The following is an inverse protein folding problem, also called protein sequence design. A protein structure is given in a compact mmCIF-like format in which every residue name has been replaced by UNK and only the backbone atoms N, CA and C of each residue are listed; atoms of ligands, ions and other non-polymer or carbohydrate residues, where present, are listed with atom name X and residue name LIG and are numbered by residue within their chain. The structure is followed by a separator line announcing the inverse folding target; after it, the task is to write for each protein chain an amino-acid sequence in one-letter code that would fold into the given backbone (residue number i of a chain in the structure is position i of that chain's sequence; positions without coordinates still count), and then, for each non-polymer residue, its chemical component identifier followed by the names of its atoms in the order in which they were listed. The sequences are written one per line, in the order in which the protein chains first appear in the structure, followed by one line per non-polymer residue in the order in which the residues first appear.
data_IF_653325948308
#
_entry.id   IF_653325948308
#
_cell.length_a   1.000
_cell.length_b   1.000
_cell.length_c   1.000
_cell.angle_alpha   90.00
_cell.angle_beta   90.00
_cell.angle_gamma   90.00
#
_symmetry.space_group_name_H-M   'P 1'
#
loop_
_entity.id
_entity.type
_entity.pdbx_description
1 polymer ?
#
# COMPACT_ATOMS: atom_id res chain seq x y z
N UNK A 1 -39.17 6.83 -4.31
CA UNK A 1 -37.56 6.66 -5.06
C UNK A 1 -36.75 6.31 -4.36
N UNK A 2 -36.06 5.74 -6.31
CA UNK A 2 -35.21 4.35 -5.87
C UNK A 2 -33.85 4.41 -6.76
N UNK A 3 -32.83 4.04 -6.24
CA UNK A 3 -31.53 4.15 -6.97
C UNK A 3 -31.15 3.02 -7.35
N UNK A 4 -31.12 2.58 -8.70
CA UNK A 4 -30.75 1.36 -9.33
C UNK A 4 -29.65 1.47 -10.08
N UNK A 5 -28.47 2.40 -9.60
CA UNK A 5 -27.31 2.59 -10.06
C UNK A 5 -25.72 1.61 -9.37
N UNK A 6 -25.30 0.82 -10.63
CA UNK A 6 -23.68 0.48 -9.75
C UNK A 6 -23.00 1.33 -8.89
N UNK A 7 -22.87 0.42 -7.51
CA UNK A 7 -23.03 -0.71 -7.26
C UNK A 7 -23.90 -1.47 -6.23
N UNK A 8 -25.26 -0.82 -6.45
CA UNK A 8 -26.09 -1.58 -5.75
C UNK A 8 -26.73 -2.95 -6.72
N UNK A 9 -27.20 -3.75 -6.14
CA UNK A 9 -27.10 -5.12 -6.53
C UNK A 9 -28.89 -5.13 -6.50
N UNK A 10 -29.38 -4.49 -5.77
CA UNK A 10 -30.94 -4.34 -5.47
C UNK A 10 -30.82 -2.84 -5.37
N UNK A 11 -32.16 -2.56 -6.03
CA UNK A 11 -32.62 -1.13 -5.56
C UNK A 11 -32.83 -0.30 -4.41
N UNK A 12 -32.29 0.50 -3.84
CA UNK A 12 -32.33 1.23 -3.02
C UNK A 12 -33.78 2.13 -2.74
N UNK A 13 -34.49 1.92 -1.90
CA UNK A 13 -35.33 2.91 -1.57
C UNK A 13 -35.74 3.84 -0.81
N UNK A 14 -36.04 5.11 -1.40
CA UNK A 14 -36.07 6.14 -0.42
C UNK A 14 -37.46 7.00 -0.05
N UNK A 15 -37.90 7.59 0.97
CA UNK A 15 -39.13 8.00 1.72
C UNK A 15 -38.69 9.52 1.11
N UNK A 16 -38.02 10.36 1.01
CA UNK A 16 -37.69 11.11 0.61
C UNK A 16 -37.01 11.69 -0.23
N UNK A 17 -37.21 13.03 -0.91
CA UNK A 17 -36.20 13.66 -2.35
C UNK A 17 -34.57 13.72 -1.16
N UNK A 18 -34.62 14.53 -0.23
CA UNK A 18 -33.33 14.87 0.49
C UNK A 18 -32.71 13.55 0.69
N UNK A 19 -32.95 12.21 1.03
CA UNK A 19 -32.65 11.46 1.41
C UNK A 19 -31.75 10.53 0.36
N UNK A 20 -32.51 10.88 -0.91
CA UNK A 20 -32.02 10.10 -2.10
C UNK A 20 -30.51 11.02 -2.99
N UNK A 21 -30.80 12.57 -2.62
CA UNK A 21 -29.89 13.18 -2.64
C UNK A 21 -28.23 13.30 -2.13
N UNK A 22 -29.04 12.94 -0.61
CA UNK A 22 -27.87 12.48 0.24
C UNK A 22 -27.09 11.15 0.07
N UNK A 23 -27.64 10.26 0.00
CA UNK A 23 -26.94 9.01 -0.59
C UNK A 23 -26.54 9.23 -1.90
N UNK A 24 -27.10 9.73 -2.99
CA UNK A 24 -26.62 9.88 -4.76
C UNK A 24 -25.04 10.79 -4.00
N UNK A 25 -25.17 11.72 -3.39
CA UNK A 25 -23.71 12.57 -3.58
C UNK A 25 -22.78 11.90 -2.19
N UNK A 26 -23.14 10.80 -1.59
CA UNK A 26 -22.32 9.98 -0.77
C UNK A 26 -21.61 8.94 -1.55
N UNK A 27 -22.13 8.29 -2.27
CA UNK A 27 -21.99 6.96 -3.05
C UNK A 27 -21.97 6.91 -4.40
N UNK A 28 -22.31 8.03 -5.43
CA UNK A 28 -22.34 8.17 -7.17
C UNK A 28 -21.31 9.19 -7.46
N UNK A 29 -21.34 10.35 -6.85
CA UNK A 29 -20.82 11.77 -7.59
C UNK A 29 -19.14 11.32 -7.80
N UNK A 30 -18.53 11.05 -6.83
CA UNK A 30 -17.14 11.04 -6.45
C UNK A 30 -16.39 9.25 -7.10
N UNK A 31 -17.78 8.82 -7.92
CA UNK A 31 -17.18 6.77 -8.21
C UNK A 31 -16.04 7.19 -9.40
N UNK A 32 -15.04 6.55 -9.13
CA UNK A 32 -14.50 6.20 -10.32
C UNK A 32 -15.37 5.18 -11.87
N UNK A 33 -15.00 5.62 -12.83
CA UNK A 33 -15.99 4.81 -13.42
C UNK A 33 -14.77 3.05 -14.33
N UNK A 34 -13.44 3.37 -13.96
CA UNK A 34 -12.66 2.09 -14.23
C UNK A 34 -12.37 1.48 -13.52
N UNK A 35 -12.34 1.60 -11.96
CA UNK A 35 -11.86 0.45 -10.80
C UNK A 35 -13.20 0.61 -10.21
N UNK A 36 -14.31 1.70 -10.06
CA UNK A 36 -15.68 1.65 -9.27
C UNK A 36 -15.14 1.87 -7.71
N UNK A 37 -14.25 2.34 -7.21
CA UNK A 37 -14.28 3.01 -6.08
C UNK A 37 -14.57 4.34 -5.76
N UNK A 38 -15.39 4.51 -5.04
CA UNK A 38 -15.99 5.94 -4.39
C UNK A 38 -14.99 6.43 -3.87
N UNK A 39 -14.85 7.63 -3.89
CA UNK A 39 -13.97 8.89 -3.31
C UNK A 39 -14.76 9.87 -2.54
N UNK A 40 -14.14 10.38 -1.08
CA UNK A 40 -14.92 11.46 -0.29
C UNK A 40 -14.81 12.87 -0.94
N UNK A 41 -14.06 13.61 -1.98
CA UNK A 41 -14.54 14.35 -2.42
C UNK A 41 -13.53 14.55 -3.73
N UNK A 42 -14.00 16.06 -5.17
CA UNK A 42 -13.58 15.75 -6.12
C UNK A 42 -12.11 15.67 -6.33
N UNK A 43 -11.48 16.22 -5.34
CA UNK A 43 -10.16 16.12 -5.17
C UNK A 43 -9.29 15.01 -4.77
N UNK A 44 -10.11 14.10 -4.20
CA UNK A 44 -9.71 12.66 -4.07
C UNK A 44 -9.79 12.08 -5.53
N UNK A 45 -11.31 12.29 -5.96
CA UNK A 45 -11.22 11.50 -7.48
C UNK A 45 -10.06 11.85 -8.39
N UNK A 46 -9.39 13.48 -8.22
CA UNK A 46 -8.67 13.50 -8.97
C UNK A 46 -6.95 12.70 -9.10
N UNK A 47 -6.65 12.83 -7.65
CA UNK A 47 -5.66 12.19 -6.92
C UNK A 47 -5.85 10.67 -6.93
N UNK A 48 -6.59 10.43 -7.11
CA UNK A 48 -7.06 8.68 -7.53
C UNK A 48 -6.67 8.43 -9.30
N UNK A 49 -7.18 8.84 -9.80
CA UNK A 49 -6.91 8.89 -11.29
C UNK A 49 -5.25 9.42 -11.66
N UNK A 50 -4.76 9.96 -11.28
CA UNK A 50 -2.98 10.59 -11.10
C UNK A 50 -2.70 9.47 -10.38
N UNK A 51 -2.66 8.64 -9.42
CA UNK A 51 -2.08 7.50 -8.80
C UNK A 51 -2.32 5.97 -9.46
N UNK A 52 -3.28 5.87 -9.75
CA UNK A 52 -3.85 4.85 -10.04
C UNK A 52 -4.35 4.42 -11.55
N UNK A 53 -4.67 5.43 -11.93
CA UNK A 53 -5.16 5.24 -13.80
C UNK A 53 -3.92 6.22 -14.79
N UNK A 54 -2.76 6.89 -14.58
CA UNK A 54 -2.17 7.64 -15.20
C UNK A 54 -0.78 6.78 -15.14
N UNK A 55 -0.80 5.93 -16.36
CA UNK A 55 0.48 5.17 -16.39
C UNK A 55 1.98 6.23 -16.47
N UNK A 56 1.82 7.43 -17.34
CA UNK A 56 2.43 8.65 -17.25
C UNK A 56 3.13 9.21 -15.67
N UNK A 57 2.04 8.78 -14.73
CA UNK A 57 2.42 9.62 -13.64
C UNK A 57 3.69 7.92 -13.08
N UNK A 58 3.20 6.78 -13.40
CA UNK A 58 3.96 5.56 -12.97
C UNK A 58 5.21 6.03 -13.63
N UNK A 59 5.14 6.00 -15.06
CA UNK A 59 6.78 6.26 -15.19
C UNK A 59 7.61 6.98 -15.11
N UNK A 60 7.04 8.58 -14.79
CA UNK A 60 7.73 9.72 -13.90
C UNK A 60 8.03 9.30 -12.29
N UNK A 61 7.12 8.23 -12.27
CA UNK A 61 7.50 7.75 -10.43
C UNK A 61 8.73 7.10 -10.27
N UNK A 62 8.91 6.22 -11.42
CA UNK A 62 10.39 5.15 -11.78
C UNK A 62 11.34 6.13 -11.64
N UNK A 63 11.17 7.01 -12.65
CA UNK A 63 12.54 8.67 -12.71
C UNK A 63 12.47 9.16 -11.66
N UNK A 64 11.96 8.67 -10.58
CA UNK A 64 12.16 9.79 -8.78
C UNK A 64 11.53 10.87 -9.18
N UNK A 65 10.48 11.70 -10.15
CA UNK A 65 9.71 12.61 -9.90
C UNK A 65 8.64 12.68 -8.89
N UNK A 66 8.32 13.84 -8.30
CA UNK A 66 7.36 13.84 -7.32
C UNK A 66 6.05 13.96 -7.87
N UNK A 67 5.65 12.80 -7.88
CA UNK A 67 4.06 13.08 -8.63
C UNK A 67 2.58 12.91 -7.17
N UNK A 68 3.06 12.46 -6.42
CA UNK A 68 2.05 12.55 -5.44
C UNK A 68 1.55 14.16 -4.70
N UNK A 69 0.60 14.12 -5.22
CA UNK A 69 0.18 15.43 -4.99
C UNK A 69 -1.04 15.21 -3.65
N UNK A 70 -0.61 16.63 -2.67
CA UNK A 70 -1.46 16.82 -1.27
C UNK A 70 -2.45 16.60 -1.09
N UNK A 71 -3.11 15.85 0.36
CA UNK A 71 -4.60 15.69 0.15
C UNK A 71 -5.51 16.65 0.41
N UNK A 72 -4.91 18.05 1.26
CA UNK A 72 -5.36 19.25 0.95
C UNK A 72 -5.61 19.43 0.05
N UNK A 73 -6.98 20.50 -0.48
CA UNK A 73 -6.99 21.28 -1.84
C UNK A 73 -6.50 22.26 -1.49
N UNK A 74 -5.87 22.83 -0.92
CA UNK A 74 -5.16 24.28 -0.39
C UNK A 74 -3.93 24.01 -0.46
N UNK A 75 -3.09 22.90 -0.73
CA UNK A 75 -2.09 22.52 -0.81
C UNK A 75 -1.11 21.89 -2.21
N UNK A 76 -0.30 22.86 -2.80
CA UNK A 76 0.25 22.63 -4.21
C UNK A 76 0.92 21.56 -4.28
N UNK A 77 1.78 21.11 -3.05
CA UNK A 77 2.82 20.23 -2.43
C UNK A 77 2.71 18.70 -2.88
N UNK A 78 3.79 18.83 -4.10
CA UNK A 78 4.18 17.29 -4.67
C UNK A 78 4.96 16.45 -3.65
N UNK A 79 4.71 15.39 -3.08
CA UNK A 79 5.64 14.13 -2.86
C UNK A 79 6.36 13.29 -3.71
N UNK A 80 7.36 12.58 -2.98
CA UNK A 80 7.99 11.44 -4.13
C UNK A 80 7.42 10.39 -3.65
N UNK A 81 6.98 9.96 -2.28
CA UNK A 81 6.71 8.62 -2.04
C UNK A 81 5.11 8.74 -1.59
N UNK A 82 4.50 8.37 -1.05
CA UNK A 82 3.07 8.01 -0.46
C UNK A 82 3.26 8.41 0.75
N UNK A 83 4.52 7.77 1.66
CA UNK A 83 4.49 7.83 3.13
C UNK A 83 5.28 9.06 2.97
N UNK A 84 5.72 9.93 2.77
CA UNK A 84 6.42 11.33 2.61
C UNK A 84 5.09 12.26 2.41
N UNK A 85 3.76 11.69 1.44
CA UNK A 85 2.87 12.69 1.84
C UNK A 85 2.21 12.46 3.00
N UNK A 86 2.23 11.21 3.35
CA UNK A 86 1.65 10.74 5.09
C UNK A 86 2.17 11.99 5.82
N UNK A 87 3.26 11.77 6.28
CA UNK A 87 4.32 12.98 7.05
C UNK A 87 3.52 14.23 6.72
N UNK A 88 3.88 14.80 5.49
CA UNK A 88 3.68 16.30 5.19
C UNK A 88 2.21 16.40 5.57
N UNK A 89 0.69 15.46 5.41
CA UNK A 89 -0.08 15.98 5.96
C UNK A 89 -0.54 16.18 7.24
N UNK A 90 0.10 15.19 8.06
CA UNK A 90 0.35 15.51 9.25
C UNK A 90 0.96 16.60 10.03
N UNK A 91 2.07 16.61 9.47
CA UNK A 91 2.86 17.68 10.04
C UNK A 91 2.41 19.22 9.75
N UNK A 92 2.21 19.27 8.54
CA UNK A 92 1.93 20.89 8.18
C UNK A 92 0.25 20.89 8.03
N UNK A 93 -0.68 19.99 7.76
CA UNK A 93 -2.15 19.91 7.78
C UNK A 93 -2.76 19.39 9.04
N UNK A 94 -2.01 18.95 9.98
CA UNK A 94 -2.36 18.40 11.80
C UNK A 94 -3.29 17.19 11.10
N UNK A 95 -3.35 16.56 9.81
CA UNK A 95 -4.00 15.34 9.82
C UNK A 95 -4.14 13.96 10.88
N UNK A 96 -4.88 13.75 11.69
CA UNK A 96 -4.95 12.33 12.54
C UNK A 96 -3.92 11.46 12.03
N UNK A 97 -3.38 11.19 13.09
CA UNK A 97 -1.92 9.99 12.92
C UNK A 97 -2.72 8.81 12.31
N UNK A 98 -4.03 8.44 13.08
CA UNK A 98 -4.65 7.27 12.57
C UNK A 98 -5.95 7.59 11.14
N UNK A 99 -5.50 8.68 10.71
CA UNK A 99 -6.49 8.81 8.92
C UNK A 99 -6.24 7.84 8.10
N UNK A 100 -7.17 7.71 7.51
CA UNK A 100 -7.29 6.67 6.56
C UNK A 100 -6.34 7.03 5.16
N UNK A 101 -5.05 6.96 4.88
CA UNK A 101 -4.25 7.57 3.80
C UNK A 101 -3.90 7.31 2.74
N UNK A 102 -4.96 5.41 2.51
CA UNK A 102 -5.40 4.67 1.25
C UNK A 102 -6.12 4.77 0.92
N UNK A 103 -7.21 6.43 1.03
CA UNK A 103 -7.85 6.25 0.69
C UNK A 103 -7.86 6.52 -1.22
N UNK A 104 -6.82 7.03 -1.96
CA UNK A 104 -6.88 7.24 -2.96
C UNK A 104 -6.65 5.75 -3.82
N UNK A 105 -6.47 4.84 -3.05
CA UNK A 105 -5.99 3.37 -3.02
C UNK A 105 -7.22 2.64 -3.14
N UNK A 106 -8.02 2.67 -2.02
CA UNK A 106 -8.54 1.60 -1.65
C UNK A 106 -9.89 2.31 -2.03
N UNK A 107 -10.62 3.61 -1.75
CA UNK A 107 -11.87 4.32 -1.91
C UNK A 107 -12.25 4.53 -0.74
N UNK A 108 -13.69 4.74 -0.02
CA UNK A 108 -14.25 4.81 0.96
C UNK A 108 -15.54 3.33 0.95
N UNK A 109 -15.53 2.77 0.39
CA UNK A 109 -16.30 1.92 -0.26
C UNK A 109 -16.49 1.07 1.38
N UNK A 110 -17.40 0.66 2.18
CA UNK A 110 -17.56 0.04 2.84
C UNK A 110 -17.27 0.81 4.31
N UNK A 111 -17.00 2.06 4.26
CA UNK A 111 -16.71 2.78 5.19
C UNK A 111 -17.34 4.08 5.52
N UNK A 112 -17.84 4.03 7.04
CA UNK A 112 -18.34 5.21 7.46
C UNK A 112 -17.80 6.12 8.08
N UNK A 113 -16.45 5.85 8.28
CA UNK A 113 -15.47 6.88 8.34
C UNK A 113 -14.29 7.03 8.06
N UNK A 114 -13.15 8.01 7.91
CA UNK A 114 -12.43 8.27 7.23
C UNK A 114 -11.06 7.81 8.04
N UNK A 115 -11.82 7.89 9.56
CA UNK A 115 -10.76 7.76 11.10
C UNK A 115 -10.32 6.11 10.90
N UNK A 116 -9.26 5.79 11.35
CA UNK A 116 -9.20 4.33 11.84
C UNK A 116 -10.09 3.94 13.45
N UNK A 117 -10.77 3.38 13.71
CA UNK A 117 -10.74 3.06 14.98
C UNK A 117 -9.81 2.40 15.62
N UNK A 118 -10.08 2.46 16.78
CA UNK A 118 -8.89 1.71 17.93
C UNK A 118 -9.09 0.29 17.71
N UNK A 119 -8.57 -0.69 16.96
CA UNK A 119 -8.88 -2.10 16.82
C UNK A 119 -8.44 -2.07 14.87
N UNK A 120 -8.00 -1.03 14.57
CA UNK A 120 -7.24 -1.25 12.72
C UNK A 120 -5.68 -1.85 12.72
N UNK A 121 -5.28 -3.33 13.98
CA UNK A 121 -4.58 -3.84 13.23
C UNK A 121 -5.11 -4.81 12.37
N UNK A 122 -4.69 -4.63 11.12
CA UNK A 122 -5.48 -5.58 9.62
C UNK A 122 -6.11 -6.81 10.21
N UNK A 123 -7.50 -7.42 10.14
CA UNK A 123 -7.84 -8.56 10.59
C UNK A 123 -7.22 -9.41 9.00
N UNK A 124 -5.79 -9.85 8.70
CA UNK A 124 -5.40 -10.40 8.13
C UNK A 124 -6.76 -11.36 7.68
N UNK A 125 -7.20 -11.86 7.15
CA UNK A 125 -8.19 -12.78 7.03
C UNK A 125 -7.43 -13.92 6.83
N UNK A 126 -7.71 -15.04 7.84
CA UNK A 126 -6.95 -15.92 8.40
C UNK A 126 -7.14 -16.79 7.18
N UNK A 127 -6.56 -17.37 5.88
CA UNK A 127 -6.20 -18.23 5.14
C UNK A 127 -4.59 -18.09 5.13
N UNK A 128 -3.47 -17.35 5.88
CA UNK A 128 -2.30 -18.26 5.72
C UNK A 128 -1.70 -19.19 6.55
N UNK A 129 -1.82 -20.63 6.81
CA UNK A 129 -1.38 -21.43 8.05
C UNK A 129 0.30 -20.86 8.23
N UNK A 130 0.29 -20.42 9.23
CA UNK A 130 1.62 -20.19 10.41
C UNK A 130 2.10 -21.10 11.23
N UNK A 131 2.72 -22.24 10.40
CA UNK A 131 3.65 -22.94 11.16
C UNK A 131 4.60 -21.60 12.13
N UNK A 132 4.24 -21.57 13.31
CA UNK A 132 4.87 -21.16 14.21
C UNK A 132 6.14 -22.11 14.51
N UNK A 133 7.51 -21.44 14.23
CA UNK A 133 8.87 -21.64 15.29
C UNK A 133 9.53 -20.60 15.54
N UNK A 134 8.88 -20.65 17.00
CA UNK A 134 9.49 -19.31 18.10
C UNK A 134 10.72 -19.81 18.20
N UNK A 135 11.86 -18.85 17.88
CA UNK A 135 13.21 -18.36 18.73
C UNK A 135 13.12 -17.15 19.15
N UNK A 136 13.28 -17.05 20.55
CA UNK A 136 13.96 -15.88 21.82
C UNK A 136 14.79 -15.26 20.92
N UNK A 137 14.32 -13.89 21.43
CA UNK A 137 15.93 -12.52 21.64
C UNK A 137 15.14 -11.79 22.94
N UNK A 138 16.22 -11.70 23.58
CA UNK A 138 15.59 -11.10 25.17
C UNK A 138 15.76 -9.43 25.14
N UNK A 139 15.87 -9.12 26.09
CA UNK A 139 15.52 -7.58 26.28
C UNK A 139 16.69 -6.59 26.99
N UNK A 140 17.01 -5.75 26.74
CA UNK A 140 18.32 -4.64 26.96
C UNK A 140 18.71 -4.57 28.19
N UNK A 141 19.88 -4.17 28.47
CA UNK A 141 20.06 -3.16 29.60
C UNK A 141 21.27 -2.62 29.59
N UNK A 142 21.54 -0.95 29.91
CA UNK A 142 22.32 0.34 29.92
C UNK A 142 23.42 0.27 30.49
N UNK A 143 24.55 0.27 30.25
CA UNK A 143 25.10 1.76 31.29
C UNK A 143 26.73 1.90 30.57
N UNK A 144 26.87 3.89 30.46
CA UNK A 144 27.89 4.28 30.43
C UNK A 144 29.43 4.08 30.50
N UNK A 145 30.31 4.66 29.98
CA UNK A 145 31.35 5.38 30.15
C UNK A 145 32.02 6.50 29.00
N UNK A 146 32.68 7.45 29.73
CA UNK A 146 32.94 8.75 28.52
C UNK A 146 34.31 8.53 27.91
N UNK A 147 35.17 9.13 26.97
CA UNK A 147 36.23 9.53 26.57
C UNK A 147 36.01 10.64 25.86
N UNK A 148 36.73 11.47 25.65
CA UNK A 148 36.80 12.67 24.74
C UNK A 148 37.91 12.55 23.72
N UNK A 149 38.15 12.81 22.96
CA UNK A 149 39.31 13.94 22.23
C UNK A 149 39.23 13.81 20.49
N UNK A 150 39.54 15.45 20.08
CA UNK A 150 39.42 15.88 18.57
C UNK A 150 40.49 15.49 17.63
N UNK A 151 40.17 15.21 16.42
CA UNK A 151 41.46 15.20 15.61
C UNK A 151 41.29 14.59 14.02
N UNK A 152 41.01 16.01 13.66
CA UNK A 152 41.05 15.73 11.95
C UNK A 152 42.55 14.97 11.08
N UNK A 153 42.60 14.16 10.18
CA UNK A 153 43.61 14.16 8.90
C UNK A 153 43.10 13.57 7.84
N UNK A 154 43.76 13.76 7.42
CA UNK A 154 43.48 12.89 5.60
C UNK A 154 44.39 11.65 5.07
N UNK A 155 44.03 10.59 4.72
CA UNK A 155 45.10 10.36 3.61
C UNK A 155 45.19 8.55 3.95
N UNK A 156 44.97 8.40 2.09
CA UNK A 156 45.59 7.01 1.55
C UNK A 156 45.83 6.15 1.92
N UNK A 157 45.33 4.45 2.20
CA UNK A 157 46.37 3.39 1.41
C UNK A 157 45.24 2.11 0.54
N UNK A 158 45.96 1.70 0.29
CA UNK A 158 45.21 0.76 -0.67
C UNK A 158 44.75 -1.03 -0.02
N UNK A 159 44.30 -1.39 -0.40
CA UNK A 159 44.12 -2.71 -0.26
C UNK A 159 43.21 -3.45 -1.38
N UNK A 160 43.79 -5.06 -1.61
CA UNK A 160 43.66 -5.52 -2.40
C UNK A 160 42.30 -6.31 -2.77
N UNK A 161 42.03 -6.85 -3.68
CA UNK A 161 40.69 -7.50 -4.47
C UNK A 161 40.17 -8.86 -3.75
N UNK A 162 39.68 -8.48 -2.63
CA UNK A 162 38.71 -9.26 -1.87
C UNK A 162 37.50 -8.79 -1.66
N UNK A 163 37.05 -8.10 -1.85
CA UNK A 163 35.74 -7.74 -2.36
C UNK A 163 34.40 -8.61 -3.30
N UNK A 164 35.49 -8.98 -4.72
CA UNK A 164 34.85 -9.72 -5.90
C UNK A 164 34.26 -11.71 -4.85
N UNK A 165 35.11 -11.90 -4.09
CA UNK A 165 35.09 -13.52 -3.47
C UNK A 165 33.43 -13.17 -2.94
N UNK A 166 33.35 -11.85 -2.01
CA UNK A 166 32.07 -12.33 -1.43
C UNK A 166 31.36 -11.80 -2.06
N UNK A 167 31.03 -11.39 -2.85
CA UNK A 167 30.40 -11.37 -3.93
C UNK A 167 29.83 -12.23 -4.88
N UNK A 168 30.44 -13.09 -4.82
CA UNK A 168 30.64 -14.24 -6.18
C UNK A 168 29.72 -15.47 -4.56
N UNK A 169 30.22 -15.83 -3.41
CA UNK A 169 29.42 -16.15 -2.63
C UNK A 169 27.93 -15.72 -2.05
N UNK A 170 27.77 -14.69 -2.32
CA UNK A 170 26.83 -14.13 -2.50
C UNK A 170 25.25 -14.27 -3.53
N UNK A 171 26.06 -14.35 -4.68
CA UNK A 171 25.40 -14.72 -5.77
C UNK A 171 25.59 -16.07 -6.39
N UNK A 172 26.37 -17.13 -5.36
CA UNK A 172 26.12 -18.69 -5.23
C UNK A 172 24.75 -19.01 -4.52
N UNK A 173 24.78 -18.13 -3.54
CA UNK A 173 23.47 -18.49 -2.61
C UNK A 173 22.18 -18.31 -3.12
N UNK A 174 22.25 -17.92 -4.46
CA UNK A 174 20.97 -17.50 -5.10
C UNK A 174 20.92 -18.54 -6.25
N UNK A 175 20.48 -20.18 -6.09
CA UNK A 175 20.56 -20.95 -6.39
C UNK A 175 18.92 -21.65 -7.13
N UNK A 176 18.07 -20.62 -8.06
CA UNK A 176 17.67 -19.91 -8.65
C UNK A 176 16.91 -21.06 -9.89
N UNK A 177 17.14 -21.90 -9.80
CA UNK A 177 16.92 -23.57 -10.19
C UNK A 177 16.74 -24.58 -9.13
N UNK A 178 15.76 -25.30 -9.32
CA UNK A 178 14.91 -26.09 -8.05
C UNK A 178 16.42 -27.38 -9.16
N UNK A 179 16.91 -27.79 -7.93
CA UNK A 179 18.10 -29.29 -8.29
C UNK A 179 17.36 -30.31 -8.58
N UNK A 180 15.81 -30.38 -8.43
CA UNK A 180 14.66 -31.07 -9.57
C UNK A 180 13.19 -30.59 -9.23
N UNK A 181 13.19 -30.74 -10.53
CA UNK A 181 11.20 -30.62 -11.12
C UNK A 181 10.69 -31.82 -11.58
N UNK A 182 9.86 -32.54 -10.41
CA UNK A 182 9.02 -34.19 -10.61
C UNK A 182 7.81 -33.29 -11.61
N UNK A 183 7.59 -33.31 -12.51
CA UNK A 183 6.19 -33.38 -13.10
C UNK A 183 5.37 -34.45 -13.22
N UNK A 184 4.42 -34.77 -12.64
CA UNK A 184 3.40 -35.75 -12.91
C UNK A 184 3.01 -36.82 -12.01
N UNK A 185 2.15 -36.86 -10.81
CA UNK A 185 1.12 -37.78 -11.10
C UNK A 185 -0.83 -37.72 -10.59
N UNK A 186 -0.30 -37.45 -11.79
CA UNK A 186 -2.64 -37.24 -12.25
C UNK A 186 -3.04 -38.86 -12.35
N UNK A 187 -3.41 -38.84 -10.93
CA UNK A 187 -4.33 -40.24 -10.71
C UNK A 187 -5.04 -40.91 -12.15
N UNK A 188 -4.75 -41.87 -12.19
CA UNK A 188 -5.83 -42.72 -13.08
C UNK A 188 -7.04 -42.49 -12.90
N UNK A 189 -7.87 -42.37 -14.36
CA UNK A 189 -8.83 -43.15 -14.73
C UNK A 189 -10.73 -43.05 -14.05
N UNK A 190 -11.24 -41.80 -14.49
CA UNK A 190 -12.90 -42.99 -15.41
C UNK A 190 -13.16 -41.69 -16.37
N UNK A 191 -13.10 -42.19 -17.39
CA UNK A 191 -14.33 -43.17 -17.88
C UNK A 191 -15.26 -42.09 -18.62
N UNK A 192 -14.90 -42.04 -19.55
CA UNK A 192 -16.21 -41.36 -21.22
C UNK A 192 -16.57 -42.33 -21.39
N UNK A 193 -17.45 -42.63 -21.47
CA UNK A 193 -18.02 -43.69 -22.69
C UNK A 193 -18.89 -43.05 -23.64
N UNK A 194 -19.12 -42.59 -24.61
CA UNK A 194 -20.15 -42.22 -25.83
C UNK A 194 -21.18 -43.03 -26.35
N UNK A 195 -22.32 -42.66 -26.55
CA UNK A 195 -23.38 -42.71 -27.01
C UNK A 195 -24.43 -42.32 -26.64
#
# INVERSE_FOLDING_TARGET
MRCTLPPHREPVAFRSYGDYEAHYSKEHVYRCAECHRNLPSAHYLGLHFEECHDPFAAVKRDKGEHTYSCFAEDCDRKCRTPQKRRMHAIDKHMFPKNYFFAVTKEGVDGRSSLLMGPGYHRRRSSVAKSTAISSSAGKETAKEARHSSEGNSQVSHERPDSEMEDLAGAMSSLQFVPTSIRFGRAGKKAGFVRQ
#
